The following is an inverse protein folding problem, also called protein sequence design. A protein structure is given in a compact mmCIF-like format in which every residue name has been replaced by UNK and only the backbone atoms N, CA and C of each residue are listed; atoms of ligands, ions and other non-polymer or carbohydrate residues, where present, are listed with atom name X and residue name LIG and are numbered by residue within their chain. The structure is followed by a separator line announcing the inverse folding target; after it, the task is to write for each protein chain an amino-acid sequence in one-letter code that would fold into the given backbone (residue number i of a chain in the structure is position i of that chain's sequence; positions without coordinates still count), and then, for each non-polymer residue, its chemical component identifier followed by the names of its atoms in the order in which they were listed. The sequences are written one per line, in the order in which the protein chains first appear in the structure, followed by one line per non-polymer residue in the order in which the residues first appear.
data_IF_439263011973
#
_entry.id   IF_439263011973
#
_cell.length_a   1.000
_cell.length_b   1.000
_cell.length_c   1.000
_cell.angle_alpha   90.00
_cell.angle_beta   90.00
_cell.angle_gamma   90.00
#
_symmetry.space_group_name_H-M   'P 1'
#
loop_
_entity.id
_entity.type
_entity.pdbx_description
1 polymer ?
#
# COMPACT_ATOMS: atom_id res chain seq x y z
N UNK A 1 21.27 5.55 1.22
CA UNK A 1 22.04 5.49 1.98
C UNK A 1 22.30 4.69 2.59
N UNK A 2 23.54 3.56 2.21
CA UNK A 2 24.07 2.47 2.79
C UNK A 2 24.15 2.58 4.24
N UNK A 3 23.15 1.59 5.04
CA UNK A 3 22.93 1.32 6.35
C UNK A 3 24.23 0.23 6.49
N UNK A 4 24.75 0.53 7.33
CA UNK A 4 26.03 -0.51 7.80
C UNK A 4 25.34 -0.49 9.09
N UNK A 5 25.75 -1.99 9.42
CA UNK A 5 25.28 -2.56 11.16
C UNK A 5 26.74 -2.53 11.29
N UNK A 6 27.29 -1.88 12.46
CA UNK A 6 28.35 -2.37 13.41
C UNK A 6 28.01 -3.07 14.32
N UNK A 7 28.75 -4.27 14.52
CA UNK A 7 29.19 -5.13 16.19
C UNK A 7 29.60 -4.84 16.84
N UNK A 8 30.08 -4.36 17.84
CA UNK A 8 30.93 -4.10 18.32
C UNK A 8 31.20 -4.83 19.63
N UNK A 9 32.14 -6.35 19.26
CA UNK A 9 32.90 -7.42 20.18
C UNK A 9 33.67 -6.81 20.58
N UNK A 10 33.62 -6.67 22.22
CA UNK A 10 34.83 -6.81 23.13
C UNK A 10 34.87 -7.83 23.46
N UNK A 11 36.12 -8.40 23.10
CA UNK A 11 36.22 -9.61 23.84
C UNK A 11 37.74 -9.76 24.91
N UNK A 12 37.55 -9.73 26.42
CA UNK A 12 39.01 -9.64 27.52
C UNK A 12 39.31 -10.63 27.54
N UNK A 13 40.74 -11.06 26.73
CA UNK A 13 42.18 -12.01 26.93
C UNK A 13 42.01 -11.74 28.10
N UNK A 14 42.18 -12.61 29.10
CA UNK A 14 42.99 -12.49 30.35
C UNK A 14 44.57 -12.21 30.54
N UNK A 15 44.98 -11.51 30.76
CA UNK A 15 46.80 -11.61 31.27
C UNK A 15 46.82 -10.19 30.13
N UNK A 16 47.23 -9.05 30.54
CA UNK A 16 47.93 -7.64 29.46
C UNK A 16 47.00 -7.28 28.53
N UNK A 17 47.18 -5.37 28.85
CA UNK A 17 46.14 -4.67 28.72
C UNK A 17 46.71 -4.33 27.18
N UNK A 18 46.06 -5.13 26.21
CA UNK A 18 45.63 -5.45 24.68
C UNK A 18 44.49 -5.03 24.38
N UNK A 19 43.62 -3.51 23.87
CA UNK A 19 42.44 -3.47 23.28
C UNK A 19 42.41 -4.10 21.80
N UNK A 20 42.29 -4.83 21.23
CA UNK A 20 42.02 -4.81 19.68
C UNK A 20 40.74 -4.96 19.66
N UNK A 21 40.19 -3.99 18.94
CA UNK A 21 39.11 -3.44 18.40
C UNK A 21 38.96 -4.46 16.92
N UNK A 22 38.19 -5.18 16.88
CA UNK A 22 37.76 -6.21 15.05
C UNK A 22 36.69 -5.65 14.72
N UNK A 23 36.29 -4.17 14.03
CA UNK A 23 35.71 -3.92 13.39
C UNK A 23 35.13 -4.74 12.52
N UNK A 24 34.10 -5.53 12.85
CA UNK A 24 33.60 -6.56 11.80
C UNK A 24 32.69 -5.54 10.80
N UNK A 25 32.82 -5.26 9.36
CA UNK A 25 31.68 -4.75 8.91
C UNK A 25 30.99 -5.58 8.21
N UNK A 26 29.51 -5.73 8.81
CA UNK A 26 28.63 -7.49 7.98
C UNK A 26 28.01 -6.14 6.82
N UNK A 27 28.73 -6.43 5.27
CA UNK A 27 27.70 -5.78 4.75
C UNK A 27 26.65 -6.60 4.17
N UNK A 28 25.30 -6.33 4.59
CA UNK A 28 24.47 -6.91 4.45
C UNK A 28 24.37 -7.73 2.92
N UNK A 29 24.32 -8.83 2.83
CA UNK A 29 24.60 -9.52 1.58
C UNK A 29 23.01 -9.50 1.02
N UNK A 30 23.14 -8.44 -0.28
CA UNK A 30 22.01 -8.10 -0.65
C UNK A 30 21.55 -9.84 -1.35
N UNK A 31 20.25 -10.29 -0.78
CA UNK A 31 19.59 -11.34 -1.10
C UNK A 31 17.96 -10.80 -1.60
N UNK A 32 17.90 -10.18 -2.53
CA UNK A 32 16.26 -10.20 -3.19
C UNK A 32 15.43 -11.46 -3.74
N UNK A 33 14.28 -10.78 -3.97
CA UNK A 33 13.31 -12.37 -3.89
C UNK A 33 14.38 -12.75 -5.42
N UNK A 34 14.55 -14.28 -5.74
CA UNK A 34 14.41 -14.54 -7.22
C UNK A 34 13.22 -15.66 -7.07
N UNK A 35 13.51 -16.16 -8.45
CA UNK A 35 12.37 -17.11 -9.03
C UNK A 35 10.68 -17.07 -9.24
N UNK A 36 10.82 -15.53 -9.98
CA UNK A 36 9.60 -15.37 -10.41
C UNK A 36 8.67 -15.94 -11.50
N UNK A 37 7.89 -15.68 -12.09
CA UNK A 37 7.62 -16.86 -13.30
C UNK A 37 7.44 -15.95 -14.42
N UNK A 38 8.19 -16.84 -15.33
CA UNK A 38 8.52 -16.19 -16.49
C UNK A 38 8.44 -17.00 -17.90
N UNK A 39 8.72 -16.82 -19.00
CA UNK A 39 8.81 -17.50 -20.62
C UNK A 39 10.30 -18.26 -19.87
N UNK A 40 10.32 -19.85 -20.47
CA UNK A 40 11.16 -20.18 -20.68
C UNK A 40 12.16 -20.10 -21.48
N UNK A 41 11.52 -19.75 -22.79
CA UNK A 41 12.92 -19.70 -23.87
C UNK A 41 12.86 -17.86 -23.98
N UNK A 42 13.82 -17.31 -24.38
CA UNK A 42 14.12 -15.67 -24.72
C UNK A 42 14.94 -15.73 -26.04
N UNK A 43 14.43 -16.51 -26.57
CA UNK A 43 14.81 -17.08 -27.96
C UNK A 43 13.89 -15.36 -29.54
N UNK A 44 14.87 -14.55 -29.45
CA UNK A 44 14.02 -13.64 -31.11
C UNK A 44 14.02 -14.24 -31.82
N UNK A 45 13.04 -14.71 -32.68
CA UNK A 45 13.05 -15.14 -34.24
C UNK A 45 12.96 -14.25 -35.35
N UNK A 46 13.34 -13.07 -35.30
CA UNK A 46 12.95 -12.25 -36.13
C UNK A 46 13.94 -10.72 -36.13
N UNK A 47 14.87 -10.56 -35.24
CA UNK A 47 15.99 -9.43 -35.49
C UNK A 47 15.07 -8.05 -34.98
N UNK A 48 14.04 -8.26 -34.28
CA UNK A 48 13.49 -6.96 -33.59
C UNK A 48 13.51 -7.14 -32.39
N UNK A 49 13.85 -5.91 -31.85
CA UNK A 49 14.41 -6.02 -30.09
C UNK A 49 13.06 -6.21 -29.63
N UNK A 50 12.77 -7.05 -28.69
CA UNK A 50 11.69 -7.13 -27.99
C UNK A 50 12.00 -8.21 -26.73
N UNK A 51 13.53 -8.29 -26.07
CA UNK A 51 14.06 -9.48 -25.49
C UNK A 51 15.73 -9.33 -25.67
N UNK A 52 16.86 -8.11 -25.23
CA UNK A 52 17.99 -8.42 -25.48
C UNK A 52 19.29 -8.93 -24.13
N UNK A 53 19.28 -10.39 -25.13
CA UNK A 53 20.62 -10.74 -24.42
C UNK A 53 21.96 -10.02 -24.09
N UNK A 54 22.81 -9.55 -23.45
CA UNK A 54 23.96 -9.61 -23.37
C UNK A 54 24.49 -10.01 -21.92
N UNK A 55 25.00 -11.01 -22.23
CA UNK A 55 26.36 -11.57 -20.99
C UNK A 55 26.27 -13.21 -21.48
N UNK A 56 27.27 -13.36 -22.12
CA UNK A 56 27.80 -15.08 -22.20
C UNK A 56 28.18 -15.56 -21.11
N UNK A 57 27.57 -14.62 -19.59
CA UNK A 57 27.74 -16.00 -18.32
C UNK A 57 26.14 -16.56 -17.82
N UNK A 58 25.39 -15.75 -18.00
CA UNK A 58 24.30 -15.87 -16.80
C UNK A 58 22.92 -16.13 -17.83
N UNK A 59 22.23 -17.09 -17.64
CA UNK A 59 20.76 -17.28 -18.54
C UNK A 59 19.89 -16.24 -18.33
N UNK A 60 19.08 -16.11 -19.15
CA UNK A 60 17.82 -15.18 -19.71
C UNK A 60 17.72 -13.88 -18.93
N UNK A 61 18.51 -13.05 -19.60
CA UNK A 61 18.51 -11.80 -18.36
C UNK A 61 17.21 -11.13 -19.17
N UNK A 62 16.24 -10.74 -18.33
CA UNK A 62 15.60 -9.91 -18.60
C UNK A 62 15.71 -7.88 -18.55
N UNK A 63 15.48 -7.87 -20.13
CA UNK A 63 15.59 -6.29 -19.37
C UNK A 63 14.87 -5.96 -20.82
N UNK A 64 13.68 -5.51 -20.01
CA UNK A 64 12.60 -4.93 -20.64
C UNK A 64 13.00 -3.24 -20.79
N UNK A 65 13.33 -3.25 -22.06
CA UNK A 65 14.36 -1.37 -21.74
C UNK A 65 13.40 -0.69 -21.64
N UNK A 66 11.88 -0.72 -21.82
CA UNK A 66 11.11 0.36 -21.95
C UNK A 66 9.60 0.17 -21.32
N UNK A 67 9.47 -1.25 -20.74
CA UNK A 67 8.16 -1.76 -19.75
C UNK A 67 7.54 -2.18 -20.86
N UNK A 68 7.43 -2.17 -22.06
CA UNK A 68 7.11 -3.07 -23.54
C UNK A 68 7.73 -4.34 -23.49
N UNK A 69 7.09 -5.48 -23.15
CA UNK A 69 7.42 -6.91 -23.48
C UNK A 69 6.46 -7.86 -24.13
N UNK A 70 7.00 -8.32 -25.14
CA UNK A 70 6.26 -8.98 -26.41
C UNK A 70 6.65 -10.55 -26.87
N UNK A 71 5.48 -11.63 -26.39
CA UNK A 71 5.82 -12.88 -26.88
C UNK A 71 5.16 -13.43 -28.02
N UNK A 72 5.91 -13.63 -29.30
CA UNK A 72 5.19 -14.05 -30.57
C UNK A 72 5.26 -15.44 -30.45
N UNK A 73 5.89 -16.29 -29.84
CA UNK A 73 5.25 -17.60 -29.78
C UNK A 73 4.83 -18.01 -28.89
N UNK A 74 3.80 -19.14 -28.37
CA UNK A 74 3.51 -19.36 -26.93
C UNK A 74 5.30 -20.18 -26.71
N UNK A 75 5.01 -20.01 -25.23
CA UNK A 75 6.37 -20.52 -24.56
C UNK A 75 6.08 -20.91 -23.48
N UNK A 76 6.49 -21.72 -22.34
CA UNK A 76 6.31 -22.37 -21.11
C UNK A 76 6.82 -21.89 -20.24
N UNK A 77 6.07 -21.70 -18.79
CA UNK A 77 6.37 -20.74 -17.93
C UNK A 77 7.75 -21.51 -17.06
N UNK A 78 8.71 -20.87 -16.54
CA UNK A 78 9.38 -21.17 -16.14
C UNK A 78 9.84 -20.31 -14.71
N UNK A 79 11.28 -20.51 -14.12
CA UNK A 79 11.43 -19.75 -12.74
C UNK A 79 12.47 -18.51 -13.41
N UNK A 80 12.34 -17.17 -13.41
CA UNK A 80 13.47 -16.13 -13.45
C UNK A 80 14.64 -16.13 -12.54
N UNK A 81 16.05 -16.64 -13.03
CA UNK A 81 17.14 -16.69 -11.78
C UNK A 81 17.13 -14.83 -11.57
N UNK A 82 17.29 -13.85 -12.03
CA UNK A 82 17.15 -12.41 -12.03
C UNK A 82 16.35 -12.22 -10.57
N UNK A 83 16.83 -11.13 -9.77
CA UNK A 83 16.15 -10.81 -8.80
C UNK A 83 15.11 -9.84 -9.36
N UNK A 84 14.11 -9.82 -8.38
CA UNK A 84 13.06 -8.86 -8.56
C UNK A 84 12.21 -8.28 -7.57
N UNK A 85 11.55 -7.43 -7.77
CA UNK A 85 11.31 -6.43 -6.52
C UNK A 85 12.69 -5.79 -5.69
N UNK A 86 13.77 -5.44 -5.96
CA UNK A 86 14.83 -5.40 -5.11
C UNK A 86 14.50 -3.58 -4.42
N UNK A 87 13.61 -2.91 -4.77
CA UNK A 87 13.54 -2.28 -4.00
C UNK A 87 11.68 -2.40 -3.09
N UNK A 88 12.30 -0.83 -2.02
CA UNK A 88 10.65 -0.66 -1.37
C UNK A 88 10.48 -1.74 -0.31
N UNK A 89 9.29 -1.54 0.40
CA UNK A 89 9.17 -2.27 1.86
C UNK A 89 7.54 -2.55 1.55
N UNK A 90 7.65 -3.86 1.47
CA UNK A 90 5.82 -4.42 1.80
C UNK A 90 5.29 -3.95 2.59
N UNK A 91 4.18 -3.33 2.02
CA UNK A 91 3.12 -2.73 3.20
C UNK A 91 3.01 -3.44 4.79
N UNK A 92 2.83 -4.98 5.22
CA UNK A 92 2.56 -5.68 6.32
C UNK A 92 3.73 -6.79 6.36
N UNK A 93 3.91 -7.00 7.32
CA UNK A 93 4.74 -8.34 7.57
C UNK A 93 3.40 -9.86 7.09
N UNK A 94 4.32 -10.57 6.32
CA UNK A 94 3.42 -11.52 5.73
C UNK A 94 3.94 -12.42 5.00
N UNK A 95 3.41 -13.42 4.26
CA UNK A 95 3.59 -14.34 3.22
C UNK A 95 3.63 -13.89 1.56
N UNK A 96 4.43 -13.55 0.76
CA UNK A 96 3.73 -12.83 -0.43
C UNK A 96 4.76 -13.78 -1.45
N UNK A 97 3.75 -13.20 -2.77
CA UNK A 97 4.32 -14.68 -4.27
C UNK A 97 3.86 -13.03 -5.09
N UNK A 98 4.43 -13.26 -6.14
CA UNK A 98 4.84 -12.96 -7.69
C UNK A 98 4.02 -13.40 -8.37
N UNK A 99 3.21 -12.26 -9.39
CA UNK A 99 2.01 -12.51 -10.10
C UNK A 99 2.60 -12.30 -11.41
N UNK A 100 2.58 -13.03 -12.95
CA UNK A 100 3.11 -12.51 -14.17
C UNK A 100 1.55 -12.06 -14.44
N UNK A 101 1.34 -11.34 -14.61
CA UNK A 101 0.20 -10.91 -15.17
C UNK A 101 0.33 -10.91 -16.86
N UNK A 102 -0.98 -11.35 -17.61
CA UNK A 102 -0.73 -11.30 -19.32
C UNK A 102 -1.78 -10.85 -19.77
N UNK A 103 -1.03 -9.68 -20.49
CA UNK A 103 -2.21 -9.10 -21.53
C UNK A 103 -2.16 -9.41 -23.03
N UNK A 104 -2.73 -9.84 -23.83
CA UNK A 104 -3.28 -10.40 -25.20
C UNK A 104 -2.64 -8.85 -26.09
N UNK A 105 -1.52 -9.17 -27.00
CA UNK A 105 -1.33 -7.79 -27.50
C UNK A 105 -1.23 -8.87 -29.09
N UNK A 106 -0.81 -7.45 -29.92
CA UNK A 106 -0.47 -8.00 -31.28
C UNK A 106 0.92 -7.50 -31.93
N UNK A 107 0.74 -6.76 -30.84
CA UNK A 107 2.93 -5.92 -31.26
C UNK A 107 3.09 -5.66 -29.31
N UNK A 108 4.41 -5.19 -29.47
CA UNK A 108 4.93 -4.95 -27.89
C UNK A 108 4.20 -3.99 -27.59
N UNK A 109 3.56 -3.89 -25.94
CA UNK A 109 3.06 -3.04 -25.31
C UNK A 109 3.26 -2.63 -23.88
N UNK A 110 2.63 -1.79 -22.99
CA UNK A 110 3.07 -1.67 -21.65
C UNK A 110 1.83 -2.63 -21.51
N UNK A 111 1.91 -3.97 -20.92
CA UNK A 111 1.03 -4.55 -19.77
C UNK A 111 0.62 -3.94 -18.68
N UNK A 112 -0.75 -3.66 -18.35
CA UNK A 112 -1.44 -3.66 -17.16
C UNK A 112 -2.52 -4.76 -16.29
N UNK A 113 -2.65 -4.32 -15.30
CA UNK A 113 -3.46 -5.00 -14.57
C UNK A 113 -5.03 -4.38 -15.51
N UNK A 114 -5.34 -3.60 -15.61
CA UNK A 114 -6.65 -3.14 -16.41
C UNK A 114 -6.82 -4.15 -17.86
N UNK A 115 -5.72 -4.67 -18.46
CA UNK A 115 -5.62 -5.48 -19.88
C UNK A 115 -5.44 -6.89 -19.70
N UNK A 116 -4.95 -7.08 -18.62
CA UNK A 116 -4.55 -8.70 -18.02
C UNK A 116 -6.24 -9.45 -18.38
N UNK A 117 -5.68 -10.20 -19.13
CA UNK A 117 -6.91 -11.69 -19.13
C UNK A 117 -6.11 -13.13 -18.46
N UNK A 118 -5.13 -12.99 -18.14
CA UNK A 118 -5.11 -14.29 -17.34
C UNK A 118 -3.85 -13.97 -16.83
N UNK A 119 -3.00 -14.90 -15.51
CA UNK A 119 -2.09 -14.59 -14.92
C UNK A 119 -1.60 -16.10 -14.40
N UNK A 120 -0.14 -15.87 -14.12
CA UNK A 120 0.36 -16.98 -13.04
C UNK A 120 1.36 -16.79 -12.12
N UNK A 121 0.91 -16.73 -11.13
CA UNK A 121 1.18 -16.98 -9.53
C UNK A 121 2.66 -17.66 -9.36
N UNK A 122 3.45 -17.36 -8.98
CA UNK A 122 4.63 -18.26 -8.16
C UNK A 122 4.48 -19.35 -7.52
N UNK A 123 4.70 -20.55 -7.60
CA UNK A 123 5.07 -21.79 -6.98
C UNK A 123 4.87 -21.63 -5.29
N UNK A 124 5.99 -20.83 -4.82
CA UNK A 124 5.89 -20.66 -3.54
C UNK A 124 5.80 -19.67 -3.14
N UNK A 125 5.65 -18.81 -2.01
CA UNK A 125 5.47 -17.66 -1.44
C UNK A 125 6.84 -17.48 -0.28
N UNK A 126 7.18 -16.35 -0.02
CA UNK A 126 8.37 -15.81 0.20
C UNK A 126 7.97 -14.96 1.80
N UNK A 127 8.16 -15.36 3.31
CA UNK A 127 8.19 -14.40 3.93
C UNK A 127 9.12 -12.90 3.69
N UNK A 128 8.05 -12.19 3.88
CA UNK A 128 8.56 -10.62 3.90
C UNK A 128 7.91 -10.05 4.92
N UNK A 129 9.15 -8.91 5.60
CA UNK A 129 8.88 -8.32 6.99
C UNK A 129 8.69 -6.60 5.88
N UNK A 130 7.95 -6.21 6.78
CA UNK A 130 7.60 -4.78 6.09
C UNK A 130 8.84 -3.81 7.20
N UNK A 131 10.04 -4.19 7.93
CA UNK A 131 10.38 -3.50 8.39
C UNK A 131 11.94 -3.72 7.78
N UNK A 132 11.71 -4.36 6.67
CA UNK A 132 12.83 -4.23 5.51
C UNK A 132 12.82 -3.95 4.31
N UNK A 133 13.92 -3.33 3.71
CA UNK A 133 13.33 -3.14 2.29
C UNK A 133 13.53 -4.60 1.39
N UNK A 134 12.76 -4.94 0.35
CA UNK A 134 12.97 -6.10 -0.44
C UNK A 134 14.21 -6.70 -0.69
N UNK A 135 14.88 -5.52 -1.15
CA UNK A 135 16.28 -6.05 -1.87
C UNK A 135 17.27 -6.49 -0.71
N UNK A 136 16.72 -6.49 0.49
CA UNK A 136 17.66 -7.46 1.82
C UNK A 136 17.12 -8.26 2.58
N UNK A 137 16.28 -9.45 2.29
CA UNK A 137 15.13 -10.14 2.64
C UNK A 137 15.10 -11.57 2.40
N UNK A 138 15.58 -11.82 0.42
CA UNK A 138 16.12 -12.75 0.21
C UNK A 138 15.08 -14.19 0.01
N UNK A 139 14.68 -14.98 -0.75
CA UNK A 139 13.82 -16.09 -1.11
C UNK A 139 13.68 -16.04 -2.23
N UNK A 140 13.14 -17.38 -2.61
CA UNK A 140 13.14 -18.56 -4.15
C UNK A 140 11.57 -18.32 -3.84
N UNK A 141 11.21 -17.86 -4.90
CA UNK A 141 9.77 -17.88 -5.21
C UNK A 141 9.38 -18.81 -5.98
N UNK A 142 10.14 -19.80 -5.95
CA UNK A 142 9.77 -21.41 -7.19
C UNK A 142 9.36 -21.54 -8.56
N UNK A 143 9.53 -20.38 -9.94
CA UNK A 143 8.66 -20.26 -10.48
C UNK A 143 7.69 -20.02 -10.70
N UNK A 144 6.52 -20.39 -11.88
CA UNK A 144 5.74 -21.04 -12.13
C UNK A 144 5.71 -21.84 -13.11
N UNK A 145 4.32 -22.34 -13.53
CA UNK A 145 4.15 -23.48 -14.66
C UNK A 145 2.98 -23.70 -15.34
N UNK A 146 3.13 -23.75 -16.48
CA UNK A 146 1.86 -23.37 -17.69
C UNK A 146 2.62 -22.93 -18.80
N UNK A 147 1.35 -22.36 -19.94
CA UNK A 147 2.00 -21.69 -21.18
C UNK A 147 1.35 -20.17 -21.08
N UNK A 148 2.53 -19.35 -21.72
CA UNK A 148 1.94 -18.34 -21.78
C UNK A 148 1.78 -18.56 -23.43
N UNK A 149 0.13 -17.78 -23.91
CA UNK A 149 -0.06 -17.45 -24.97
C UNK A 149 0.79 -17.06 -25.75
N UNK A 150 1.03 -17.51 -27.26
CA UNK A 150 1.39 -16.62 -28.43
C UNK A 150 0.59 -15.24 -28.42
N UNK A 151 1.42 -14.25 -28.91
CA UNK A 151 0.54 -12.60 -29.31
C UNK A 151 0.33 -12.40 -27.86
N UNK A 152 1.36 -12.25 -26.81
CA UNK A 152 1.34 -11.62 -25.51
C UNK A 152 2.00 -10.95 -24.56
N UNK A 153 1.60 -9.80 -23.99
CA UNK A 153 2.80 -8.75 -22.92
C UNK A 153 2.16 -9.52 -21.52
N UNK A 154 3.55 -9.11 -20.83
CA UNK A 154 3.52 -9.44 -19.09
C UNK A 154 4.03 -8.27 -17.96
N UNK A 155 3.67 -8.14 -17.03
CA UNK A 155 3.94 -7.14 -16.46
C UNK A 155 3.83 -8.10 -14.85
N UNK A 156 4.54 -7.28 -13.97
CA UNK A 156 4.89 -8.04 -12.63
C UNK A 156 3.94 -7.32 -11.79
N UNK A 157 3.68 -8.00 -10.54
CA UNK A 157 3.36 -7.42 -9.10
C UNK A 157 3.59 -8.66 -7.85
N UNK A 158 3.45 -8.15 -6.96
CA UNK A 158 3.73 -8.43 -5.26
C UNK A 158 2.93 -8.81 -4.94
N UNK A 159 2.55 -9.17 -3.93
CA UNK A 159 0.64 -9.77 -3.45
C UNK A 159 1.33 -10.46 -1.98
N UNK A 160 0.20 -10.37 -1.25
CA UNK A 160 0.46 -11.03 0.09
C UNK A 160 -0.71 -12.16 -0.08
N UNK A 161 -0.37 -13.42 0.53
CA UNK A 161 -1.16 -14.10 -0.33
C UNK A 161 -3.19 -14.31 0.51
N UNK A 162 -3.46 -13.76 1.26
CA UNK A 162 -4.16 -13.58 2.22
C UNK A 162 -5.16 -12.45 1.84
N UNK A 163 -4.58 -11.63 0.51
CA UNK A 163 -4.96 -10.35 -0.19
C UNK A 163 -4.83 -10.43 -1.45
N UNK A 164 -5.33 -11.76 -2.28
CA UNK A 164 -4.53 -11.56 -3.44
C UNK A 164 -5.02 -10.26 -4.87
N UNK A 165 -6.10 -9.66 -4.15
CA UNK A 165 -6.46 -8.32 -5.15
C UNK A 165 -5.77 -7.45 -4.75
N UNK A 166 -5.06 -7.14 -4.14
CA UNK A 166 -4.11 -6.13 -3.94
C UNK A 166 -2.91 -6.81 -4.37
N UNK A 167 -2.75 -5.94 -5.40
CA UNK A 167 -1.36 -6.01 -6.13
C UNK A 167 -0.48 -4.58 -6.19
N UNK A 168 1.08 -5.00 -5.81
CA UNK A 168 1.95 -4.46 -5.49
C UNK A 168 2.91 -4.25 -6.81
N UNK A 169 3.58 -2.99 -6.41
CA UNK A 169 4.80 -2.49 -7.66
C UNK A 169 6.07 -1.90 -7.36
N UNK A 170 7.07 -1.70 -7.91
CA UNK A 170 8.06 -1.20 -7.42
C UNK A 170 8.40 0.36 -8.67
N UNK A 171 9.33 0.83 -8.56
CA UNK A 171 9.35 1.88 -9.32
C UNK A 171 10.00 1.44 -11.39
N UNK A 172 9.89 -0.20 -10.64
CA UNK A 172 10.72 -0.92 -12.10
C UNK A 172 9.42 -0.97 -13.64
N UNK A 173 10.09 -0.71 -14.41
CA UNK A 173 9.18 -0.69 -15.61
C UNK A 173 8.61 -1.89 -15.77
N UNK A 174 9.25 -3.02 -15.92
CA UNK A 174 9.02 -4.40 -15.73
C UNK A 174 7.26 -5.03 -15.07
N UNK A 175 6.95 -4.00 -13.80
CA UNK A 175 6.12 -4.15 -13.23
C UNK A 175 4.87 -3.70 -13.48
N UNK A 176 3.74 -3.58 -13.88
CA UNK A 176 2.38 -3.31 -13.80
C UNK A 176 1.86 -2.01 -13.13
N UNK A 177 2.02 -1.02 -14.43
CA UNK A 177 2.10 0.31 -14.03
C UNK A 177 0.80 1.13 -13.00
N UNK A 178 0.07 0.66 -13.59
CA UNK A 178 -1.67 0.66 -12.86
C UNK A 178 -1.26 -0.02 -11.47
N UNK A 179 -0.66 -0.77 -10.83
CA UNK A 179 -0.37 -1.44 -9.67
C UNK A 179 -0.32 -0.25 -8.31
N UNK A 180 -0.60 -0.64 -7.53
CA UNK A 180 0.28 0.19 -6.29
C UNK A 180 1.36 0.59 -5.47
N UNK A 181 2.16 1.27 -5.78
CA UNK A 181 3.39 1.35 -5.91
C UNK A 181 3.87 1.13 -4.40
N UNK A 182 4.73 0.34 -3.86
CA UNK A 182 5.50 0.03 -2.49
C UNK A 182 5.83 0.79 -1.92
N UNK A 183 5.38 1.52 -0.53
CA UNK A 183 6.14 2.34 -0.29
C UNK A 183 8.27 2.30 0.16
N UNK A 184 7.88 3.50 -0.39
CA UNK A 184 10.03 3.62 -0.37
C UNK A 184 10.71 4.25 1.15
N UNK A 185 9.51 4.38 1.93
CA UNK A 185 10.61 3.76 3.42
C UNK A 185 9.76 2.84 3.96
N UNK A 186 9.92 2.45 5.49
CA UNK A 186 9.18 1.17 6.18
C UNK A 186 8.04 1.87 6.59
N UNK A 187 7.16 0.77 5.99
CA UNK A 187 5.76 1.23 6.88
C UNK A 187 5.51 1.19 8.34
N UNK A 188 4.88 2.25 8.89
CA UNK A 188 4.36 2.16 10.30
C UNK A 188 2.77 2.06 10.28
N UNK A 189 1.81 2.61 10.36
CA UNK A 189 0.37 2.72 9.92
C UNK A 189 0.17 2.90 8.59
N UNK A 190 -0.75 2.36 7.62
CA UNK A 190 -1.26 2.92 6.75
C UNK A 190 -3.47 3.01 7.25
N UNK A 191 -3.71 4.25 6.77
CA UNK A 191 -5.34 4.53 7.10
C UNK A 191 -5.96 4.34 5.71
N UNK A 192 -6.80 3.17 5.59
CA UNK A 192 -7.94 3.08 4.81
C UNK A 192 -7.01 2.70 3.63
N UNK A 193 -6.33 1.40 3.33
CA UNK A 193 -5.30 1.18 2.66
C UNK A 193 -4.74 1.97 1.54
N UNK A 194 -4.68 4.05 2.24
CA UNK A 194 -4.38 4.89 1.12
C UNK A 194 -5.69 5.32 0.31
N UNK A 195 -6.72 4.77 0.61
CA UNK A 195 -7.79 5.47 -0.12
C UNK A 195 -8.32 6.27 0.36
N UNK A 196 -9.08 6.88 -0.20
CA UNK A 196 -10.25 8.14 -0.16
C UNK A 196 -11.59 7.36 0.73
N UNK A 197 -12.05 7.83 2.14
CA UNK A 197 -13.01 7.65 2.73
C UNK A 197 -14.23 8.44 1.98
N UNK A 198 -15.48 8.10 1.51
CA UNK A 198 -16.66 8.45 0.61
C UNK A 198 -17.23 8.29 1.81
N UNK A 199 -18.58 9.00 2.46
CA UNK A 199 -20.03 8.82 2.85
C UNK A 199 -21.00 9.37 2.56
N UNK A 200 -21.99 8.49 2.34
CA UNK A 200 -23.14 8.87 2.15
C UNK A 200 -23.80 9.20 3.13
N UNK A 201 -24.38 10.13 3.81
CA UNK A 201 -25.12 10.43 4.30
C UNK A 201 -27.07 10.68 4.38
N UNK A 202 -26.91 10.04 2.73
CA UNK A 202 -28.37 9.89 2.17
C UNK A 202 -29.27 10.97 1.94
N UNK A 203 -30.74 11.14 1.90
CA UNK A 203 -31.41 12.12 2.03
C UNK A 203 -32.00 12.92 2.93
N UNK A 204 -31.97 13.69 3.60
CA UNK A 204 -32.20 14.44 5.11
C UNK A 204 -33.42 15.53 5.05
N UNK A 205 -34.58 15.35 5.60
CA UNK A 205 -35.32 16.39 6.04
C UNK A 205 -34.73 17.48 7.33
N UNK A 206 -35.32 18.53 6.81
CA UNK A 206 -34.41 19.78 7.52
C UNK A 206 -34.91 19.87 8.47
N UNK A 207 -36.56 19.25 8.90
CA UNK A 207 -36.61 19.00 10.37
C UNK A 207 -36.16 17.63 11.08
N UNK A 208 -35.50 16.84 10.91
CA UNK A 208 -35.20 15.77 11.42
C UNK A 208 -33.69 16.20 11.77
N UNK A 209 -32.89 16.75 10.68
CA UNK A 209 -31.84 16.58 11.02
C UNK A 209 -31.63 18.14 13.13
N UNK A 210 -30.90 17.45 13.45
CA UNK A 210 -30.40 17.57 15.01
C UNK A 210 -29.77 19.35 15.12
N UNK A 211 -29.87 19.63 16.28
CA UNK A 211 -29.37 20.95 16.66
C UNK A 211 -28.54 20.86 17.12
N UNK A 212 -28.20 19.54 17.61
CA UNK A 212 -26.90 19.33 18.81
C UNK A 212 -25.94 18.21 18.13
N UNK A 213 -24.75 17.91 18.17
CA UNK A 213 -24.18 17.19 17.61
C UNK A 213 -24.29 15.79 18.69
N UNK A 214 -25.27 14.57 18.38
CA UNK A 214 -25.25 13.71 18.89
C UNK A 214 -24.45 12.14 18.12
N UNK A 215 -23.70 11.60 18.93
CA UNK A 215 -23.48 10.08 17.98
C UNK A 215 -24.45 9.12 17.71
N UNK A 216 -25.65 8.99 18.71
CA UNK A 216 -26.40 8.27 18.80
C UNK A 216 -27.91 8.36 18.20
N UNK A 217 -27.34 9.91 17.13
CA UNK A 217 -28.63 10.26 16.50
C UNK A 217 -29.00 9.10 15.32
N UNK A 218 -30.32 9.25 15.37
CA UNK A 218 -30.88 8.55 13.85
C UNK A 218 -30.22 9.15 12.20
N UNK A 219 -29.90 9.76 12.50
CA UNK A 219 -28.85 11.05 11.29
C UNK A 219 -27.83 10.36 11.52
N UNK A 220 -27.45 9.62 12.59
CA UNK A 220 -25.52 9.48 12.68
C UNK A 220 -25.64 8.49 10.94
N UNK A 221 -24.13 8.09 11.09
CA UNK A 221 -24.00 7.42 9.64
C UNK A 221 -22.56 7.20 10.49
N UNK A 222 -22.18 6.13 11.09
CA UNK A 222 -20.86 5.11 11.21
C UNK A 222 -20.62 4.43 10.30
N UNK A 223 -19.25 4.74 9.79
CA UNK A 223 -18.24 3.48 8.85
C UNK A 223 -17.11 3.41 9.94
N UNK A 224 -16.42 1.86 9.15
CA UNK A 224 -15.18 1.67 9.61
C UNK A 224 -14.14 1.84 9.27
N UNK A 225 -12.87 2.33 9.79
CA UNK A 225 -11.87 2.41 8.55
C UNK A 225 -10.94 1.81 9.27
N UNK A 226 -10.58 0.94 8.29
CA UNK A 226 -9.39 0.05 8.32
C UNK A 226 -7.97 0.29 8.93
N UNK A 227 -7.42 0.31 9.54
CA UNK A 227 -6.15 0.85 10.03
C UNK A 227 -4.68 -0.48 9.67
N UNK A 228 -4.14 -0.57 8.92
CA UNK A 228 -2.92 -1.88 8.74
C UNK A 228 -1.52 -1.08 9.01
N UNK A 229 -1.02 -2.05 10.76
CA UNK A 229 0.16 -1.17 11.01
C UNK A 229 0.79 -2.63 10.70
N UNK A 230 2.77 -2.39 10.82
CA UNK A 230 3.10 -3.43 9.28
C UNK A 230 4.27 -3.92 9.92
N UNK A 231 5.15 -2.71 11.31
CA UNK A 231 6.30 -3.09 12.03
C UNK A 231 5.99 -4.45 12.81
N UNK A 232 6.67 -5.23 13.59
CA UNK A 232 7.10 -6.33 14.44
C UNK A 232 6.89 -5.60 15.80
N UNK A 233 5.60 -5.07 16.03
CA UNK A 233 5.57 -4.52 17.55
C UNK A 233 3.94 -3.47 17.25
N UNK A 234 3.56 -3.19 18.29
CA UNK A 234 2.30 -2.00 18.65
C UNK A 234 3.10 -1.03 18.24
N UNK A 235 2.47 -0.56 17.67
CA UNK A 235 2.68 1.36 17.54
C UNK A 235 1.93 2.18 18.47
N UNK A 236 2.31 3.82 18.75
CA UNK A 236 1.73 4.09 19.96
C UNK A 236 1.63 5.65 18.59
N UNK A 237 -0.05 5.64 18.19
CA UNK A 237 -0.05 6.28 17.35
C UNK A 237 -1.30 7.53 17.87
N UNK A 238 -1.02 8.95 17.25
CA UNK A 238 -1.97 10.16 17.51
C UNK A 238 -3.02 10.51 16.30
N UNK A 239 -3.90 10.52 16.28
CA UNK A 239 -4.79 10.87 15.22
C UNK A 239 -5.29 12.45 15.54
N UNK A 240 -4.99 13.30 14.23
CA UNK A 240 -5.67 14.56 14.41
C UNK A 240 -7.18 14.09 13.01
N UNK A 241 -8.13 15.14 13.12
CA UNK A 241 -8.76 15.30 12.08
C UNK A 241 -8.60 16.91 11.81
N UNK A 242 -8.30 17.39 10.80
CA UNK A 242 -8.42 18.62 10.06
C UNK A 242 -9.37 18.65 8.78
N UNK A 243 -10.42 20.05 9.26
CA UNK A 243 -10.89 20.82 7.79
C UNK A 243 -11.28 22.62 8.22
N UNK A 244 -11.84 22.59 7.16
CA UNK A 244 -12.43 24.42 7.72
C UNK A 244 -13.73 24.29 8.41
N UNK A 245 -13.63 25.05 9.53
CA UNK A 245 -14.77 25.28 10.43
C UNK A 245 -16.17 25.84 10.34
N UNK A 246 -16.35 25.43 10.73
CA UNK A 246 -18.38 26.70 10.83
C UNK A 246 -18.65 26.28 11.83
N UNK A 247 -19.38 27.88 12.99
CA UNK A 247 -19.56 27.67 14.02
C UNK A 247 -21.89 27.41 14.13
N UNK A 248 -21.56 26.10 14.74
CA UNK A 248 -23.10 25.91 14.53
C UNK A 248 -23.63 25.58 16.05
N UNK A 249 -24.40 25.86 16.56
CA UNK A 249 -25.01 26.03 17.77
C UNK A 249 -24.27 25.79 19.07
N UNK A 250 -22.83 26.66 18.56
CA UNK A 250 -21.55 26.83 19.47
C UNK A 250 -20.80 25.76 19.52
N UNK A 251 -20.71 24.64 18.73
CA UNK A 251 -19.60 23.67 18.04
C UNK A 251 -19.27 24.08 16.98
N UNK A 252 -17.50 23.96 17.01
CA UNK A 252 -17.04 23.90 15.55
C UNK A 252 -17.17 22.73 14.94
N UNK A 253 -18.12 22.60 13.73
CA UNK A 253 -18.30 21.59 12.79
C UNK A 253 -17.18 21.43 11.55
N UNK A 254 -18.02 20.56 10.55
CA UNK A 254 -16.78 20.60 9.07
C UNK A 254 -18.00 21.49 8.50
N UNK A 255 -17.61 22.41 8.08
CA UNK A 255 -18.65 23.73 7.27
C UNK A 255 -18.94 22.48 5.85
N UNK A 256 -19.75 22.58 5.49
CA UNK A 256 -20.38 22.34 4.29
C UNK A 256 -20.66 23.63 3.57
N UNK A 257 -20.86 23.60 2.05
CA UNK A 257 -21.90 24.55 1.03
C UNK A 257 -23.17 25.00 1.26
N UNK A 258 -23.55 24.44 2.49
CA UNK A 258 -25.05 24.80 2.70
C UNK A 258 -24.92 25.38 4.07
N UNK A 259 -25.39 27.33 4.09
CA UNK A 259 -25.32 27.70 5.48
C UNK A 259 -26.62 27.12 6.60
N UNK A 260 -26.13 27.13 7.76
CA UNK A 260 -26.90 27.06 8.71
C UNK A 260 -26.49 25.37 9.15
N UNK A 261 -25.92 24.53 8.16
CA UNK A 261 -26.03 22.94 8.35
C UNK A 261 -24.36 22.95 8.05
N UNK A 262 -23.87 22.03 9.37
CA UNK A 262 -22.07 21.30 9.71
C UNK A 262 -22.26 20.10 9.63
N UNK A 263 -21.00 19.33 9.23
CA UNK A 263 -20.74 17.72 10.10
C UNK A 263 -20.32 17.60 11.16
N UNK A 264 -20.40 17.00 12.49
CA UNK A 264 -19.91 16.61 13.18
C UNK A 264 -19.88 15.14 12.62
N UNK A 265 -18.33 15.29 13.38
CA UNK A 265 -17.55 13.75 12.97
C UNK A 265 -17.15 13.16 14.58
N UNK A 266 -17.35 12.12 14.79
CA UNK A 266 -16.73 11.55 16.13
C UNK A 266 -15.95 10.37 15.92
N UNK A 267 -15.10 10.68 16.39
CA UNK A 267 -14.01 9.51 16.49
C UNK A 267 -13.66 7.72 17.61
N UNK A 268 -14.36 6.89 17.07
CA UNK A 268 -14.76 6.08 18.72
C UNK A 268 -15.61 6.71 19.88
N UNK A 269 -16.30 7.31 19.06
CA UNK A 269 -17.66 8.09 20.13
C UNK A 269 -17.07 9.65 21.13
N UNK A 270 -15.53 10.12 20.35
CA UNK A 270 -14.89 11.16 21.04
C UNK A 270 -15.44 12.38 19.80
N UNK A 271 -16.18 13.32 20.28
CA UNK A 271 -16.12 14.35 19.12
C UNK A 271 -14.98 15.40 18.93
N UNK A 272 -15.02 15.15 17.58
CA UNK A 272 -13.62 15.41 16.98
C UNK A 272 -13.62 17.40 17.01
N UNK A 273 -12.59 18.15 17.58
CA UNK A 273 -12.32 19.04 17.35
C UNK A 273 -11.63 19.70 16.51
N UNK A 274 -11.62 20.58 15.62
CA UNK A 274 -10.41 20.80 14.20
C UNK A 274 -9.17 20.68 14.45
N UNK A 275 -8.56 19.81 14.32
CA UNK A 275 -6.42 19.78 14.28
C UNK A 275 -6.55 18.89 15.61
N UNK A 276 -7.10 18.99 16.94
CA UNK A 276 -6.75 18.88 18.12
C UNK A 276 -6.30 17.74 18.14
N UNK A 277 -5.59 16.78 18.75
CA UNK A 277 -4.87 15.62 19.29
C UNK A 277 -6.64 14.29 20.00
N UNK A 278 -6.59 13.72 18.99
CA UNK A 278 -7.50 12.66 19.84
C UNK A 278 -6.73 11.73 20.67
N UNK A 279 -7.38 10.72 21.70
CA UNK A 279 -6.26 10.11 22.48
C UNK A 279 -5.80 9.03 22.02
N UNK A 280 -4.64 8.97 22.43
CA UNK A 280 -3.84 7.90 22.07
C UNK A 280 -3.85 6.55 21.44
N UNK A 281 -4.04 5.71 20.45
CA UNK A 281 -3.83 4.21 20.25
C UNK A 281 -2.62 3.24 20.41
N UNK A 282 -2.83 2.56 20.85
CA UNK A 282 -1.93 1.97 20.41
C UNK A 282 -2.35 0.35 19.29
N UNK A 283 -1.64 0.50 18.13
CA UNK A 283 -1.63 -0.52 17.12
C UNK A 283 -1.49 -1.71 17.27
N UNK A 284 -2.05 -2.69 16.76
CA UNK A 284 -0.95 -3.65 17.02
C UNK A 284 -0.39 -4.38 15.19
N UNK A 285 0.15 -5.18 15.10
CA UNK A 285 0.70 -5.31 13.67
C UNK A 285 -0.49 -5.74 13.15
N UNK A 286 -1.13 -5.76 11.64
CA UNK A 286 -1.66 -6.22 10.78
C UNK A 286 -2.71 -5.31 10.65
N UNK A 287 -4.17 -5.33 10.46
CA UNK A 287 -5.58 -4.91 10.66
C UNK A 287 -5.89 -4.84 12.16
N UNK A 288 -6.10 -2.96 11.97
CA UNK A 288 -6.94 -2.72 13.27
C UNK A 288 -8.46 -2.09 12.53
N UNK A 289 -9.57 -2.06 13.09
CA UNK A 289 -10.61 -0.70 12.62
C UNK A 289 -10.89 0.03 14.09
N UNK A 290 -11.05 0.99 13.04
CA UNK A 290 -11.16 2.42 13.79
C UNK A 290 -12.89 2.95 13.35
N UNK A 291 -13.92 3.20 13.91
CA UNK A 291 -14.90 3.92 13.97
C UNK A 291 -14.92 5.72 13.89
N UNK A 292 -15.71 5.75 12.75
CA UNK A 292 -15.71 7.32 12.45
C UNK A 292 -17.34 7.09 12.44
N UNK A 293 -18.33 8.04 13.24
CA UNK A 293 -19.59 8.51 12.84
C UNK A 293 -19.87 9.95 12.70
N UNK A 294 -20.47 9.78 11.60
CA UNK A 294 -20.69 11.53 10.67
C UNK A 294 -22.16 11.92 10.95
N UNK A 295 -22.72 13.19 11.70
CA UNK A 295 -24.03 13.92 11.86
C UNK A 295 -24.20 14.82 11.70
N UNK A 296 -25.06 15.11 10.83
CA UNK A 296 -25.35 16.45 10.24
C UNK A 296 -26.20 17.20 11.34
N UNK A 297 -25.85 18.61 11.22
CA UNK A 297 -26.27 19.17 12.44
C UNK A 297 -26.92 20.42 11.89
N UNK A 298 -27.46 21.09 12.02
CA UNK A 298 -28.55 21.94 12.07
C UNK A 298 -28.21 23.49 13.03
N UNK A 299 -28.09 24.53 12.63
CA UNK A 299 -28.00 26.08 13.52
C UNK A 299 -29.14 25.83 14.04
N UNK A 300 -29.67 25.85 15.51
CA UNK A 300 -30.68 25.96 15.95
C UNK A 300 -31.71 27.59 16.25
N UNK A 301 -30.73 28.52 15.78
CA UNK A 301 -30.74 30.09 15.32
C UNK A 301 -31.25 30.33 14.03
N UNK A 302 -31.04 29.21 12.95
CA UNK A 302 -31.86 29.43 11.90
C UNK A 302 -33.18 28.94 11.40
N UNK A 303 -33.93 29.43 10.93
CA UNK A 303 -35.48 29.14 10.63
C UNK A 303 -35.49 28.09 9.89
N UNK A 304 -35.99 27.07 10.11
CA UNK A 304 -35.64 25.77 8.65
C UNK A 304 -36.33 26.19 7.43
N UNK A 305 -36.47 26.95 6.89
CA UNK A 305 -37.12 27.59 5.62
C UNK A 305 -35.63 27.98 5.21
N UNK A 306 -35.11 28.54 6.24
CA UNK A 306 -33.95 29.54 5.61
C UNK A 306 -32.65 28.31 5.85
N UNK A 307 -32.28 26.99 6.12
CA UNK A 307 -31.44 25.98 5.53
C UNK A 307 -31.92 26.03 4.47
N UNK A 308 -30.60 26.04 2.87
CA UNK A 308 -31.20 25.76 2.00
C UNK A 308 -31.06 24.36 1.31
N UNK A 309 -32.00 23.94 0.50
CA UNK A 309 -32.15 22.66 -0.17
C UNK A 309 -31.07 22.33 -1.02
N UNK A 310 -31.08 20.90 -1.10
CA UNK A 310 -30.32 20.47 -2.38
C UNK A 310 -29.06 19.71 -2.09
N UNK A 311 -28.10 19.53 -3.35
CA UNK A 311 -26.97 18.40 -2.68
C UNK A 311 -26.21 19.25 -1.32
N UNK A 312 -25.47 18.83 -0.34
CA UNK A 312 -24.30 19.22 -0.25
C UNK A 312 -23.04 18.26 -0.17
N UNK A 313 -21.70 19.11 0.35
CA UNK A 313 -21.32 18.00 0.14
C UNK A 313 -19.92 18.98 1.94
N UNK A 314 -19.14 17.85 1.90
CA UNK A 314 -18.43 18.45 3.22
C UNK A 314 -16.74 17.62 3.30
N UNK A 315 -15.82 18.02 3.86
CA UNK A 315 -14.61 17.47 3.43
C UNK A 315 -13.54 17.77 4.35
N UNK A 316 -12.88 16.67 4.85
CA UNK A 316 -11.88 16.48 6.32
C UNK A 316 -10.85 16.01 5.80
N UNK A 317 -9.31 16.31 6.80
CA UNK A 317 -8.11 15.18 6.49
C UNK A 317 -8.07 14.28 7.40
N UNK A 318 -8.13 13.30 7.56
CA UNK A 318 -7.47 12.49 8.92
C UNK A 318 -5.36 12.47 8.85
N UNK A 319 -5.14 12.59 9.76
CA UNK A 319 -3.36 12.49 9.74
C UNK A 319 -3.60 11.30 11.31
N UNK A 320 -2.68 10.86 10.81
CA UNK A 320 -2.08 9.52 12.03
C UNK A 320 -0.92 10.29 11.81
N UNK A 321 0.16 10.03 13.37
CA UNK A 321 1.08 10.20 13.59
C UNK A 321 1.80 9.42 14.38
N UNK A 322 3.12 8.49 14.36
CA UNK A 322 4.06 7.69 14.85
C UNK A 322 4.36 8.57 16.36
N UNK A 323 4.24 7.92 17.39
CA UNK A 323 4.95 8.73 19.03
C UNK A 323 6.77 8.23 19.19
#
# INVERSE_FOLDING_TARGET
MNDYKYELIISKLMGGLFFTILLIVITPIAHAFTGAPGPADCSGSDGSRGFSYDSPYLGCNFVARDGTNYINNATSITSISAPMFTEGYVPYTGKYKVRANICPATDAINCTLAKTTSFVDSAKAVDASSAKELGYQGGSLGGGSGTIPAHSAICYTFFEITHPEIQWRTSDTINCSDARLLPSVPADCYINELADLNVTLGSLERSDIPTVPDSNSSMAKSVTVSVLCTRDGSTTNVTKIKYTPVSISGNNLVSTKKNGLGIAIYYKGFLVTNGQELPVENFKTGFSNVELTFVPVRDKDTALKDIPTGSFSADAVMEMTEQ
#
